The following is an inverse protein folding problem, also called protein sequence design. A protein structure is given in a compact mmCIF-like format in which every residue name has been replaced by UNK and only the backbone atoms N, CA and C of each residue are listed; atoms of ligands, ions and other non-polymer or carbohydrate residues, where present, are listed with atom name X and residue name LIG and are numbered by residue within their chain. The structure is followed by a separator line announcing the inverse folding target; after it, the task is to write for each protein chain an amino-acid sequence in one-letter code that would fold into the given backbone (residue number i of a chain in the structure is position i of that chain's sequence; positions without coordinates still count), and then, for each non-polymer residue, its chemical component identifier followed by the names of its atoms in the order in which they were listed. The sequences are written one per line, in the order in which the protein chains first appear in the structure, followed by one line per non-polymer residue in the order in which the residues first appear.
data_IF_892248472119
#
_entry.id   IF_892248472119
#
_cell.length_a   1.000
_cell.length_b   1.000
_cell.length_c   1.000
_cell.angle_alpha   90.00
_cell.angle_beta   90.00
_cell.angle_gamma   90.00
#
_symmetry.space_group_name_H-M   'P 1'
#
loop_
_entity.id
_entity.type
_entity.pdbx_description
1 polymer ?
#
# COMPACT_ATOMS: atom_id res chain seq x y z
N UNK A 1 30.10 13.37 61.98
CA UNK A 1 29.85 13.63 60.06
C UNK A 1 28.29 13.61 59.74
N UNK A 2 27.68 14.89 59.43
CA UNK A 2 25.81 14.77 58.88
C UNK A 2 26.00 14.91 57.77
N UNK A 3 24.96 13.80 57.21
CA UNK A 3 24.75 13.49 55.92
C UNK A 3 23.60 14.78 55.32
N UNK A 4 23.99 14.94 54.02
CA UNK A 4 22.91 16.18 53.59
C UNK A 4 22.38 15.16 52.69
N UNK A 5 23.16 15.00 51.76
CA UNK A 5 23.01 14.27 50.70
C UNK A 5 23.84 12.98 50.56
N UNK A 6 23.36 11.78 49.53
CA UNK A 6 24.03 10.56 49.70
C UNK A 6 25.36 10.84 49.18
N UNK A 7 25.60 11.84 48.83
CA UNK A 7 27.41 11.93 48.89
C UNK A 7 27.71 13.35 49.52
N UNK A 8 27.26 14.33 49.86
CA UNK A 8 27.58 15.04 50.38
C UNK A 8 27.41 15.29 52.12
N UNK A 9 28.77 15.29 52.84
CA UNK A 9 28.44 15.22 54.03
C UNK A 9 29.51 16.20 54.50
N UNK A 10 28.68 16.88 56.05
CA UNK A 10 29.38 17.78 57.05
C UNK A 10 30.04 17.45 57.72
N UNK A 11 31.16 17.52 57.51
CA UNK A 11 32.45 17.43 58.71
C UNK A 11 32.22 18.56 59.68
N UNK A 12 31.78 18.58 61.08
CA UNK A 12 31.46 19.18 61.83
C UNK A 12 33.04 19.53 62.70
N UNK A 13 33.85 18.76 62.64
CA UNK A 13 35.05 18.67 63.79
C UNK A 13 35.94 19.38 62.78
N UNK A 14 36.15 18.99 61.45
CA UNK A 14 37.28 19.68 60.50
C UNK A 14 36.35 20.90 60.06
N UNK A 15 34.92 21.59 60.08
CA UNK A 15 33.85 22.86 59.68
C UNK A 15 34.57 22.24 58.11
N UNK A 16 33.84 21.39 57.53
CA UNK A 16 34.19 21.20 56.31
C UNK A 16 33.24 20.47 55.41
N UNK A 17 32.56 20.45 53.95
CA UNK A 17 31.65 20.01 53.43
C UNK A 17 32.53 19.22 52.80
N UNK A 18 32.45 17.56 52.25
CA UNK A 18 32.90 16.65 51.96
C UNK A 18 31.98 15.97 50.84
N UNK A 19 32.42 16.54 49.48
CA UNK A 19 31.88 15.39 48.39
C UNK A 19 32.80 14.33 47.96
N UNK A 20 31.67 13.14 48.48
CA UNK A 20 32.49 11.79 48.04
C UNK A 20 32.37 11.54 46.51
N UNK A 21 31.69 12.50 45.59
CA UNK A 21 31.51 11.87 44.45
C UNK A 21 32.91 12.87 43.76
N UNK A 22 32.90 13.85 43.78
CA UNK A 22 34.27 15.04 43.19
C UNK A 22 35.19 15.17 43.54
N UNK A 23 35.35 14.58 45.03
CA UNK A 23 36.11 14.71 46.12
C UNK A 23 37.04 16.00 46.87
N UNK A 24 36.18 17.03 46.22
CA UNK A 24 36.10 18.15 46.76
C UNK A 24 35.73 18.66 48.39
N UNK A 25 36.52 18.95 49.11
CA UNK A 25 36.55 19.61 50.01
C UNK A 25 36.47 21.52 50.34
N UNK A 26 35.34 21.64 50.72
CA UNK A 26 34.89 23.27 50.83
C UNK A 26 35.39 23.57 52.53
N UNK A 27 36.22 24.07 52.97
CA UNK A 27 36.60 24.75 54.13
C UNK A 27 35.25 25.98 54.67
N UNK A 28 34.36 25.64 56.14
CA UNK A 28 33.36 26.45 56.38
C UNK A 28 34.18 27.11 57.83
N UNK A 29 33.84 28.10 58.00
CA UNK A 29 34.28 28.91 59.30
C UNK A 29 33.13 28.07 60.38
N UNK A 30 33.93 28.37 61.65
CA UNK A 30 33.03 27.98 62.70
C UNK A 30 31.52 27.88 62.41
N UNK A 31 31.52 29.51 62.59
CA UNK A 31 29.69 30.09 62.39
C UNK A 31 29.23 29.39 61.39
N UNK A 32 29.44 29.30 60.08
CA UNK A 32 29.21 28.74 58.87
C UNK A 32 28.83 26.77 59.52
N UNK A 33 29.44 26.34 59.99
CA UNK A 33 29.03 25.34 59.62
C UNK A 33 28.12 24.63 61.16
N UNK A 34 28.48 25.78 62.62
CA UNK A 34 27.45 25.66 63.40
C UNK A 34 26.32 26.00 62.62
N UNK A 35 25.67 26.81 62.05
CA UNK A 35 24.68 27.34 61.93
C UNK A 35 24.06 26.51 60.73
N UNK A 36 24.88 25.61 59.71
CA UNK A 36 24.49 24.51 59.05
C UNK A 36 24.18 23.69 59.67
N UNK A 37 24.75 23.20 60.76
CA UNK A 37 24.63 21.78 61.43
C UNK A 37 23.21 21.97 62.46
N UNK A 38 23.07 23.64 63.05
CA UNK A 38 21.64 23.83 63.25
C UNK A 38 20.36 23.84 62.36
N UNK A 39 20.33 23.74 61.53
CA UNK A 39 19.67 23.57 60.29
C UNK A 39 19.07 22.41 59.60
N UNK A 40 20.11 21.23 59.95
CA UNK A 40 20.03 20.15 59.76
C UNK A 40 19.24 19.30 60.56
N UNK A 41 19.44 19.37 62.13
CA UNK A 41 19.33 19.07 63.42
C UNK A 41 17.79 19.44 63.37
N UNK A 42 17.53 20.87 63.12
CA UNK A 42 16.43 21.20 63.47
C UNK A 42 15.08 20.26 62.76
N UNK A 43 14.37 19.21 64.41
CA UNK A 43 12.87 18.57 63.79
C UNK A 43 11.75 20.27 63.10
N UNK A 44 12.07 21.40 63.18
CA UNK A 44 11.14 22.22 62.58
C UNK A 44 11.85 22.90 61.47
N UNK A 45 10.68 22.59 60.30
CA UNK A 45 11.07 23.12 58.97
C UNK A 45 11.65 24.78 58.65
N UNK A 46 11.43 25.96 60.05
CA UNK A 46 11.95 26.66 59.97
C UNK A 46 12.70 26.98 61.38
N UNK A 47 13.58 27.37 60.95
CA UNK A 47 14.75 27.76 62.64
C UNK A 47 14.30 29.67 62.70
N UNK A 48 14.65 30.16 63.28
CA UNK A 48 14.25 31.16 64.07
C UNK A 48 15.46 32.55 63.32
N UNK A 49 15.92 33.57 63.74
CA UNK A 49 17.18 33.93 63.28
C UNK A 49 17.73 33.73 64.91
N UNK A 50 17.08 34.10 65.79
CA UNK A 50 17.46 33.98 67.78
C UNK A 50 18.19 32.99 67.54
N UNK A 51 17.70 31.60 67.13
CA UNK A 51 18.36 30.39 67.41
C UNK A 51 19.65 30.22 66.38
N UNK A 52 19.27 30.69 65.70
CA UNK A 52 20.38 30.45 64.51
C UNK A 52 21.80 31.53 64.79
N UNK A 53 21.31 32.83 65.61
CA UNK A 53 22.51 33.40 66.15
C UNK A 53 23.01 32.64 67.13
N UNK A 54 22.74 31.96 68.23
CA UNK A 54 22.58 31.32 69.56
C UNK A 54 24.00 30.30 68.79
N UNK A 55 23.10 30.07 67.72
CA UNK A 55 24.05 28.27 67.64
C UNK A 55 25.56 28.72 66.58
N UNK A 56 25.58 29.80 65.99
CA UNK A 56 26.24 30.15 65.25
C UNK A 56 27.57 31.45 66.43
N UNK A 57 27.02 31.97 67.12
CA UNK A 57 28.04 32.69 68.43
C UNK A 57 27.81 32.36 69.29
N UNK A 58 27.98 31.36 70.25
CA UNK A 58 27.15 30.89 71.61
C UNK A 58 27.63 31.82 72.42
N UNK A 59 29.05 32.54 72.44
CA UNK A 59 29.74 33.64 73.45
C UNK A 59 29.50 35.00 72.86
N UNK A 60 28.95 35.45 71.17
CA UNK A 60 29.66 36.50 71.30
C UNK A 60 28.00 37.24 70.59
N UNK A 61 27.60 38.59 71.36
CA UNK A 61 25.96 39.25 70.99
C UNK A 61 26.44 39.75 69.44
N UNK A 62 26.14 39.35 68.32
CA UNK A 62 26.76 39.80 66.86
C UNK A 62 25.19 40.30 66.50
N UNK A 63 25.18 41.22 65.74
CA UNK A 63 24.21 41.82 64.66
C UNK A 63 23.59 40.73 63.88
N UNK A 64 22.08 41.08 63.54
CA UNK A 64 21.42 40.23 62.59
C UNK A 64 21.79 40.25 60.72
N UNK A 65 22.70 40.99 60.40
CA UNK A 65 23.09 41.55 59.27
C UNK A 65 24.49 40.69 59.33
N UNK A 66 24.89 40.22 60.65
CA UNK A 66 26.18 38.77 60.66
C UNK A 66 25.67 37.33 60.17
N UNK A 67 24.19 37.25 60.36
CA UNK A 67 23.60 35.52 60.52
C UNK A 67 23.30 35.84 58.47
N UNK A 68 22.80 37.14 58.59
CA UNK A 68 22.81 37.56 57.10
C UNK A 68 23.46 37.03 56.35
N UNK A 69 25.03 37.57 56.62
CA UNK A 69 26.32 37.59 55.92
C UNK A 69 26.72 36.06 56.07
N UNK A 70 26.42 35.60 56.29
CA UNK A 70 26.98 33.90 57.07
C UNK A 70 25.72 33.01 55.81
N UNK A 71 24.57 33.27 55.75
CA UNK A 71 23.59 32.51 55.09
C UNK A 71 23.85 33.15 53.42
N UNK A 72 24.58 33.96 52.99
CA UNK A 72 25.10 34.62 51.98
C UNK A 72 25.95 33.52 51.70
N UNK A 73 26.83 33.47 52.71
CA UNK A 73 28.51 33.21 52.30
C UNK A 73 28.04 31.46 51.98
N UNK A 74 27.53 31.13 53.07
CA UNK A 74 26.70 29.42 53.05
C UNK A 74 26.24 28.75 51.02
N UNK A 75 25.35 30.07 50.80
CA UNK A 75 24.70 29.72 49.76
C UNK A 75 25.26 29.65 48.89
N UNK A 76 26.72 30.35 48.05
CA UNK A 76 27.56 30.91 47.53
C UNK A 76 28.50 29.37 47.36
N UNK A 77 28.66 29.24 48.87
CA UNK A 77 29.48 27.37 48.93
C UNK A 77 28.88 26.35 48.25
N UNK A 78 27.14 26.85 49.02
CA UNK A 78 26.73 25.47 48.60
C UNK A 78 25.90 25.45 47.06
N UNK A 79 25.52 26.65 46.40
CA UNK A 79 25.45 26.62 44.67
C UNK A 79 25.28 25.47 44.08
N UNK A 80 26.82 24.78 43.86
CA UNK A 80 26.96 23.77 42.98
C UNK A 80 25.96 22.48 43.70
N UNK A 81 25.90 22.50 44.43
CA UNK A 81 24.59 21.13 44.87
C UNK A 81 23.00 22.07 44.66
N UNK A 82 22.80 21.62 43.49
CA UNK A 82 21.21 22.61 43.39
C UNK A 82 20.17 22.07 44.36
N UNK A 83 19.73 21.19 44.93
CA UNK A 83 19.26 19.95 45.19
C UNK A 83 19.10 20.71 46.89
N UNK A 84 20.15 20.86 47.33
CA UNK A 84 20.29 21.87 48.85
C UNK A 84 20.43 23.22 48.77
N UNK A 85 19.09 23.96 49.25
CA UNK A 85 18.97 25.42 49.11
C UNK A 85 18.69 25.79 50.35
N UNK A 86 19.11 26.72 50.72
CA UNK A 86 18.71 27.93 51.71
C UNK A 86 17.35 28.76 51.58
N UNK A 87 16.28 28.64 51.77
CA UNK A 87 15.27 29.71 51.74
C UNK A 87 15.27 30.64 53.04
N UNK A 88 14.78 31.70 52.45
CA UNK A 88 14.36 32.53 53.57
C UNK A 88 13.33 32.34 54.06
N UNK A 89 12.24 32.21 55.03
CA UNK A 89 10.79 32.72 55.04
C UNK A 89 10.39 34.08 55.72
N UNK A 90 9.79 35.22 55.38
CA UNK A 90 9.54 36.66 55.64
C UNK A 90 9.07 36.21 57.44
N UNK A 91 9.93 37.12 57.74
CA UNK A 91 9.28 37.60 59.49
C UNK A 91 9.43 36.19 60.44
N UNK A 92 10.33 35.38 59.76
CA UNK A 92 10.13 33.74 60.30
C UNK A 92 11.96 33.21 60.47
N UNK A 93 12.38 33.58 59.68
CA UNK A 93 14.36 33.18 59.28
C UNK A 93 14.15 31.91 58.55
N UNK A 94 15.20 30.96 58.50
CA UNK A 94 15.59 30.59 57.06
C UNK A 94 15.26 28.59 57.61
N UNK A 95 15.25 28.47 56.24
CA UNK A 95 14.84 27.21 56.19
C UNK A 95 16.29 26.01 55.28
N UNK A 96 16.38 24.72 55.32
CA UNK A 96 16.76 24.55 54.34
C UNK A 96 16.23 23.21 53.80
N UNK A 97 15.81 23.47 52.35
CA UNK A 97 15.27 22.57 51.47
C UNK A 97 16.29 21.60 50.68
N UNK A 98 16.28 20.31 51.08
CA UNK A 98 17.08 19.44 50.89
C UNK A 98 15.66 18.58 49.71
N UNK A 99 15.57 18.83 48.64
CA UNK A 99 15.36 17.91 46.86
C UNK A 99 15.94 16.60 46.73
N UNK A 100 14.67 15.03 47.36
CA UNK A 100 15.28 14.25 46.52
C UNK A 100 14.66 14.15 45.28
N UNK A 101 15.62 14.94 44.32
CA UNK A 101 15.78 14.52 43.10
C UNK A 101 15.97 12.98 42.77
N UNK A 102 15.36 11.96 42.30
CA UNK A 102 15.61 10.49 41.66
C UNK A 102 16.82 10.66 40.59
N UNK A 103 17.66 10.47 40.85
CA UNK A 103 19.02 9.78 39.95
C UNK A 103 18.38 9.50 38.48
N UNK A 104 18.17 10.43 37.68
CA UNK A 104 18.19 10.64 35.87
C UNK A 104 19.24 10.83 36.13
N UNK A 105 20.88 10.31 35.59
CA UNK A 105 22.18 10.99 35.38
C UNK A 105 21.50 11.75 33.82
N UNK A 106 21.08 12.53 33.22
CA UNK A 106 21.36 13.12 31.67
C UNK A 106 22.68 13.43 31.90
N UNK A 107 23.47 12.62 31.43
CA UNK A 107 24.52 13.09 30.80
C UNK A 107 24.83 13.14 29.41
N UNK A 108 24.83 14.15 29.35
CA UNK A 108 24.97 14.76 27.90
C UNK A 108 25.30 13.46 26.47
N UNK A 109 24.68 13.15 25.92
CA UNK A 109 24.82 12.31 24.98
C UNK A 109 25.49 12.97 23.38
N UNK A 110 25.95 13.46 23.79
CA UNK A 110 27.07 14.37 22.36
C UNK A 110 28.47 13.29 22.18
N UNK A 111 28.86 12.23 22.70
CA UNK A 111 30.82 11.47 22.47
C UNK A 111 30.29 10.34 21.88
N UNK A 112 30.54 10.50 20.84
CA UNK A 112 30.35 9.42 19.82
C UNK A 112 31.01 8.02 20.35
N UNK A 113 32.05 7.86 21.35
CA UNK A 113 32.72 7.13 21.79
C UNK A 113 31.63 6.53 23.10
N UNK A 114 30.61 7.42 23.77
CA UNK A 114 29.86 6.72 24.91
C UNK A 114 28.66 6.05 23.32
N UNK A 115 28.07 6.63 22.34
CA UNK A 115 27.19 5.99 21.87
C UNK A 115 27.13 4.42 21.07
N UNK A 116 28.95 4.32 21.21
CA UNK A 116 29.26 3.31 20.44
C UNK A 116 29.35 2.60 21.86
N UNK A 117 30.39 2.66 23.40
CA UNK A 117 30.04 1.82 24.28
C UNK A 117 28.52 1.40 24.93
N UNK A 118 27.75 2.34 24.66
CA UNK A 118 26.10 1.96 24.75
C UNK A 118 25.76 0.94 23.52
N UNK A 119 26.36 0.72 22.55
CA UNK A 119 25.59 -0.17 21.75
C UNK A 119 26.03 -1.43 21.85
N UNK A 120 27.30 -1.07 22.35
CA UNK A 120 28.21 -2.94 22.77
C UNK A 120 27.71 -3.33 24.31
N UNK A 121 27.31 -2.81 25.10
CA UNK A 121 26.94 -2.83 26.66
C UNK A 121 25.59 -3.29 26.48
N UNK A 122 24.80 -3.32 25.47
CA UNK A 122 23.36 -4.21 25.46
C UNK A 122 23.59 -5.25 25.85
N UNK A 123 22.76 -6.24 26.41
CA UNK A 123 22.49 -7.80 26.75
C UNK A 123 22.65 -8.69 25.31
N UNK A 124 22.93 -9.32 25.23
CA UNK A 124 23.01 -10.08 23.58
C UNK A 124 21.28 -10.74 23.57
N UNK A 125 20.64 -10.70 24.61
CA UNK A 125 19.26 -10.38 24.26
C UNK A 125 18.37 -9.89 23.72
N UNK A 126 18.64 -8.49 24.11
CA UNK A 126 17.88 -6.90 23.88
C UNK A 126 18.84 -6.89 22.39
N UNK A 127 19.81 -7.23 21.62
CA UNK A 127 20.51 -6.89 20.53
C UNK A 127 19.63 -8.12 19.13
N UNK A 128 19.16 -9.31 20.03
CA UNK A 128 18.67 -10.30 19.34
C UNK A 128 17.06 -9.46 19.24
N UNK A 129 16.34 -9.31 20.53
CA UNK A 129 15.27 -8.85 19.99
C UNK A 129 15.02 -7.67 18.85
N UNK A 130 15.98 -6.73 19.10
CA UNK A 130 16.51 -5.65 18.21
C UNK A 130 16.18 -6.55 16.85
N UNK A 131 16.79 -7.44 16.78
CA UNK A 131 17.22 -7.79 15.09
C UNK A 131 15.85 -8.73 14.87
N UNK A 132 15.24 -9.49 15.53
CA UNK A 132 14.08 -9.74 15.49
C UNK A 132 12.90 -8.73 14.82
N UNK A 133 12.56 -7.68 15.97
CA UNK A 133 12.19 -6.81 15.62
C UNK A 133 12.24 -6.21 14.05
N UNK A 134 13.43 -5.65 14.10
CA UNK A 134 13.74 -5.13 12.60
C UNK A 134 13.86 -6.28 11.65
N UNK A 135 13.72 -7.25 11.71
CA UNK A 135 13.20 -8.51 10.79
C UNK A 135 11.80 -8.51 10.61
N UNK A 136 10.90 -8.40 11.75
CA UNK A 136 9.84 -8.69 11.60
C UNK A 136 8.60 -7.41 10.93
N UNK A 137 9.41 -6.06 11.19
CA UNK A 137 9.43 -4.93 10.15
C UNK A 137 9.70 -5.33 9.02
N UNK A 138 10.81 -5.43 8.64
CA UNK A 138 11.41 -5.31 7.35
C UNK A 138 10.53 -6.50 6.26
N UNK A 139 10.05 -7.73 7.07
CA UNK A 139 8.96 -8.54 6.81
C UNK A 139 7.64 -8.11 6.41
N UNK A 140 7.39 -7.57 7.57
CA UNK A 140 5.40 -6.52 7.23
C UNK A 140 5.58 -5.90 6.16
N UNK A 141 6.89 -4.53 6.06
CA UNK A 141 6.79 -4.30 4.85
C UNK A 141 7.17 -4.21 3.20
N UNK A 142 7.75 -5.82 3.15
CA UNK A 142 7.60 -6.62 2.36
C UNK A 142 6.50 -7.37 2.17
N UNK A 143 5.45 -8.18 2.87
CA UNK A 143 4.61 -8.15 2.88
C UNK A 143 3.44 -7.47 2.25
N UNK A 144 3.72 -6.28 2.80
CA UNK A 144 2.33 -5.27 2.43
C UNK A 144 2.79 -4.37 0.87
N UNK A 145 4.03 -4.83 0.19
CA UNK A 145 4.37 -3.79 -0.97
C UNK A 145 3.87 -4.46 -2.09
N UNK A 146 3.86 -3.73 -3.01
CA UNK A 146 2.93 -3.87 -4.31
C UNK A 146 3.34 -5.37 -4.93
N UNK A 147 4.51 -5.52 -5.10
CA UNK A 147 5.48 -6.34 -5.86
C UNK A 147 5.00 -7.64 -5.16
N UNK A 148 4.70 -7.92 -3.74
CA UNK A 148 4.74 -9.37 -2.85
C UNK A 148 2.98 -9.08 -3.38
N UNK A 149 1.91 -8.53 -3.58
CA UNK A 149 0.73 -8.40 -3.86
C UNK A 149 0.77 -8.98 -5.13
N UNK A 150 1.37 -8.25 -6.27
CA UNK A 150 1.51 -8.89 -7.77
C UNK A 150 1.92 -10.63 -7.84
N UNK A 151 2.86 -10.81 -6.87
CA UNK A 151 3.43 -12.16 -7.16
C UNK A 151 2.30 -13.18 -6.10
N UNK A 152 1.83 -12.69 -5.38
CA UNK A 152 0.53 -13.39 -4.83
C UNK A 152 -0.45 -13.26 -5.59
N UNK A 153 -0.96 -12.53 -6.44
CA UNK A 153 -1.82 -12.42 -7.69
C UNK A 153 -1.71 -13.57 -8.92
N UNK A 154 0.02 -13.26 -9.06
CA UNK A 154 0.27 -13.70 -10.31
C UNK A 154 0.35 -15.84 -10.11
N UNK A 155 0.50 -15.77 -8.77
CA UNK A 155 0.83 -17.98 -7.88
C UNK A 155 -0.71 -17.73 -8.27
N UNK A 156 -1.99 -17.34 -8.62
CA UNK A 156 -2.90 -17.83 -8.64
C UNK A 156 -3.23 -17.96 -10.06
N UNK A 157 -2.27 -17.91 -11.38
CA UNK A 157 -2.70 -18.38 -12.43
C UNK A 157 -1.45 -19.11 -12.63
N UNK A 158 -1.82 -20.57 -13.95
CA UNK A 158 -1.36 -21.04 -14.83
C UNK A 158 -1.43 -21.00 -15.92
N UNK A 159 -0.28 -21.42 -16.49
CA UNK A 159 -0.16 -21.20 -18.49
C UNK A 159 -0.07 -23.00 -18.80
N UNK A 160 -1.27 -23.62 -18.81
CA UNK A 160 -0.77 -25.04 -19.68
C UNK A 160 -0.19 -24.66 -21.03
N UNK A 161 0.55 -25.83 -21.72
CA UNK A 161 1.17 -25.48 -23.30
C UNK A 161 0.41 -25.02 -24.47
N UNK A 162 -0.94 -26.00 -24.38
CA UNK A 162 -1.58 -25.48 -25.73
C UNK A 162 -3.06 -26.77 -25.37
N UNK A 163 -4.10 -25.75 -25.76
CA UNK A 163 -5.69 -26.74 -26.00
C UNK A 163 -5.68 -26.78 -27.24
N UNK A 164 -6.19 -27.71 -27.61
CA UNK A 164 -6.53 -28.00 -29.38
C UNK A 164 -8.10 -27.56 -29.31
N UNK A 165 -8.85 -26.14 -29.89
CA UNK A 165 -9.96 -25.91 -29.59
C UNK A 165 -10.99 -26.35 -31.17
N UNK A 166 -12.03 -26.68 -31.72
CA UNK A 166 -12.42 -26.59 -32.81
C UNK A 166 -13.78 -25.77 -32.88
N UNK A 167 -13.75 -24.64 -34.07
CA UNK A 167 -14.66 -23.65 -33.96
C UNK A 167 -15.37 -23.94 -35.43
N UNK A 168 -16.64 -24.90 -35.17
CA UNK A 168 -16.77 -25.23 -36.70
C UNK A 168 -16.01 -26.39 -37.64
N UNK A 169 -15.41 -25.67 -39.10
CA UNK A 169 -14.59 -26.88 -39.57
C UNK A 169 -13.18 -26.16 -39.24
N UNK A 170 -12.90 -25.56 -38.35
CA UNK A 170 -11.71 -24.71 -38.04
C UNK A 170 -11.17 -25.38 -36.96
N UNK A 171 -9.93 -25.62 -37.08
CA UNK A 171 -8.79 -26.16 -36.16
C UNK A 171 -7.91 -25.12 -35.38
N UNK A 172 -7.40 -25.02 -34.02
CA UNK A 172 -6.77 -24.46 -34.07
C UNK A 172 -5.94 -24.01 -32.62
N UNK A 173 -4.66 -23.76 -32.32
CA UNK A 173 -4.19 -24.08 -30.57
C UNK A 173 -4.49 -23.20 -30.05
N UNK A 174 -5.46 -23.61 -29.00
CA UNK A 174 -4.84 -22.19 -28.06
C UNK A 174 -3.92 -22.49 -26.74
N UNK A 175 -3.50 -21.44 -26.14
CA UNK A 175 -2.94 -21.16 -25.09
C UNK A 175 -3.61 -21.10 -24.05
N UNK A 176 -3.80 -21.81 -23.05
CA UNK A 176 -4.84 -21.74 -22.24
C UNK A 176 -4.20 -21.34 -20.71
N UNK A 177 -4.85 -20.26 -20.26
CA UNK A 177 -4.75 -19.66 -18.97
C UNK A 177 -5.57 -20.12 -18.13
N UNK A 178 -5.37 -20.78 -16.88
CA UNK A 178 -6.39 -21.29 -16.05
C UNK A 178 -5.75 -20.27 -14.21
N UNK A 179 -7.10 -19.64 -14.45
CA UNK A 179 -6.91 -19.03 -12.79
C UNK A 179 -7.51 -19.68 -11.31
N UNK A 180 -6.85 -19.87 -10.26
CA UNK A 180 -7.00 -20.83 -9.05
C UNK A 180 -6.82 -21.82 -9.44
N UNK A 181 -7.48 -22.98 -9.06
CA UNK A 181 -7.30 -24.57 -9.14
C UNK A 181 -8.54 -25.00 -9.91
N UNK A 182 -9.02 -24.24 -10.97
CA UNK A 182 -10.33 -24.27 -11.94
C UNK A 182 -9.93 -25.96 -12.23
N UNK A 183 -11.61 -26.18 -12.20
CA UNK A 183 -11.46 -28.16 -12.66
C UNK A 183 -12.26 -27.36 -14.14
N UNK A 184 -12.91 -29.00 -14.75
CA UNK A 184 -13.07 -29.26 -16.08
C UNK A 184 -12.27 -28.17 -17.10
N UNK A 185 -11.32 -28.78 -17.02
CA UNK A 185 -10.35 -27.95 -18.16
C UNK A 185 -10.23 -28.89 -20.04
N UNK A 186 -10.86 -29.46 -19.59
CA UNK A 186 -11.27 -29.54 -21.14
C UNK A 186 -11.82 -29.68 -22.41
N UNK A 187 -11.49 -29.55 -23.83
CA UNK A 187 -12.04 -28.26 -24.72
C UNK A 187 -13.50 -27.78 -24.99
N UNK A 188 -14.09 -28.97 -25.05
CA UNK A 188 -15.46 -29.11 -24.91
C UNK A 188 -15.88 -27.98 -24.21
N UNK A 189 -15.78 -27.00 -22.78
CA UNK A 189 -16.30 -26.11 -21.82
C UNK A 189 -16.25 -25.19 -22.64
N UNK A 190 -15.59 -25.20 -23.90
CA UNK A 190 -15.51 -23.88 -24.55
C UNK A 190 -16.41 -24.06 -25.79
N UNK A 191 -16.41 -25.23 -26.45
CA UNK A 191 -16.76 -25.89 -27.77
C UNK A 191 -18.20 -25.73 -27.62
N UNK A 192 -18.72 -26.24 -26.57
CA UNK A 192 -20.43 -26.55 -26.08
C UNK A 192 -21.19 -25.86 -26.55
N UNK A 193 -20.49 -23.93 -26.79
CA UNK A 193 -21.77 -23.42 -26.78
C UNK A 193 -22.00 -22.88 -28.51
N UNK A 194 -20.64 -23.41 -29.17
CA UNK A 194 -20.90 -23.73 -30.57
C UNK A 194 -21.40 -24.65 -30.97
N UNK A 195 -22.34 -24.63 -32.40
CA UNK A 195 -23.06 -25.48 -33.02
C UNK A 195 -22.10 -26.09 -33.68
N UNK A 196 -22.10 -27.70 -33.78
CA UNK A 196 -21.20 -28.25 -34.50
C UNK A 196 -21.15 -28.59 -36.23
N UNK A 197 -21.26 -27.13 -36.71
CA UNK A 197 -21.52 -26.94 -37.58
C UNK A 197 -20.13 -27.05 -38.72
N UNK A 198 -19.76 -28.10 -39.58
CA UNK A 198 -18.50 -27.86 -40.29
C UNK A 198 -18.69 -26.85 -41.98
N UNK A 199 -19.80 -25.75 -42.03
CA UNK A 199 -19.90 -25.73 -42.89
C UNK A 199 -18.98 -23.57 -42.77
N UNK A 200 -19.06 -23.74 -41.43
CA UNK A 200 -18.11 -22.60 -40.92
C UNK A 200 -16.39 -22.32 -41.38
N UNK A 201 -16.99 -22.22 -42.52
CA UNK A 201 -15.02 -22.14 -43.60
C UNK A 201 -14.76 -20.27 -43.39
N UNK A 202 -13.68 -20.56 -42.71
CA UNK A 202 -13.12 -18.84 -43.22
C UNK A 202 -12.04 -19.23 -44.13
N UNK A 203 -11.67 -18.03 -44.99
CA UNK A 203 -10.71 -17.63 -45.89
C UNK A 203 -9.79 -18.32 -45.64
N UNK A 204 -9.44 -18.41 -44.12
CA UNK A 204 -7.73 -18.71 -43.59
C UNK A 204 -8.06 -20.60 -43.24
N UNK A 205 -7.02 -21.36 -42.61
CA UNK A 205 -6.99 -22.82 -42.90
C UNK A 205 -6.68 -23.10 -41.50
N UNK A 206 -6.70 -22.21 -40.66
CA UNK A 206 -6.61 -22.40 -38.76
C UNK A 206 -6.73 -20.52 -38.43
N UNK A 207 -6.79 -21.53 -37.21
CA UNK A 207 -6.61 -19.92 -36.12
C UNK A 207 -5.88 -20.18 -35.09
N UNK A 208 -5.10 -18.73 -34.47
CA UNK A 208 -4.73 -19.14 -33.11
C UNK A 208 -5.46 -18.45 -32.25
N UNK A 209 -5.22 -18.70 -30.72
CA UNK A 209 -6.45 -18.55 -29.94
C UNK A 209 -5.73 -18.14 -28.54
N UNK A 210 -6.29 -17.60 -27.36
CA UNK A 210 -6.04 -17.68 -25.94
C UNK A 210 -7.41 -17.93 -25.33
N UNK A 211 -7.51 -18.99 -24.42
CA UNK A 211 -8.72 -19.60 -23.62
C UNK A 211 -7.85 -19.06 -21.99
N UNK A 212 -9.17 -19.01 -21.39
CA UNK A 212 -9.53 -18.51 -20.31
C UNK A 212 -10.18 -19.18 -19.49
N UNK A 213 -10.28 -19.74 -18.06
CA UNK A 213 -10.82 -19.99 -17.25
C UNK A 213 -10.97 -19.98 -15.55
N UNK A 214 -11.79 -19.36 -15.01
CA UNK A 214 -11.62 -19.70 -13.56
C UNK A 214 -12.61 -20.74 -12.68
N UNK A 215 -12.69 -21.41 -13.83
CA UNK A 215 -13.41 -22.90 -12.93
C UNK A 215 -15.27 -22.68 -13.45
N UNK A 216 -15.77 -20.79 -13.17
CA UNK A 216 -17.36 -20.41 -13.43
C UNK A 216 -17.60 -20.15 -14.57
N UNK A 217 -16.44 -19.55 -15.58
CA UNK A 217 -16.48 -18.77 -16.95
C UNK A 217 -15.53 -19.75 -18.04
N UNK A 218 -15.80 -19.67 -19.38
CA UNK A 218 -14.69 -19.84 -20.33
C UNK A 218 -14.41 -18.99 -21.57
N UNK A 219 -13.14 -18.15 -21.15
CA UNK A 219 -13.47 -17.21 -22.33
C UNK A 219 -12.50 -17.40 -23.39
N UNK A 220 -12.91 -17.61 -24.80
CA UNK A 220 -11.99 -17.82 -25.91
C UNK A 220 -11.50 -16.63 -26.43
N UNK A 221 -10.37 -16.12 -26.51
CA UNK A 221 -9.71 -14.92 -27.79
C UNK A 221 -9.26 -15.44 -28.85
N UNK A 222 -10.15 -15.46 -30.03
CA UNK A 222 -9.50 -16.44 -31.71
C UNK A 222 -9.13 -15.10 -32.64
N UNK A 223 -7.83 -15.35 -33.13
CA UNK A 223 -7.62 -14.47 -33.96
C UNK A 223 -7.97 -15.61 -35.73
N UNK A 224 -8.23 -15.00 -36.68
CA UNK A 224 -8.27 -16.46 -37.60
C UNK A 224 -7.14 -16.11 -38.67
N UNK A 225 -6.52 -17.30 -39.05
CA UNK A 225 -4.71 -17.51 -39.04
C UNK A 225 -4.42 -18.17 -38.89
N UNK A 226 -2.87 -18.64 -39.34
CA UNK A 226 -1.89 -19.78 -39.06
C UNK A 226 -0.81 -18.80 -38.45
N UNK A 227 -0.19 -17.87 -38.21
CA UNK A 227 0.42 -16.94 -37.73
C UNK A 227 0.20 -17.03 -36.42
N UNK A 228 1.54 -17.93 -35.28
CA UNK A 228 1.57 -17.37 -33.93
C UNK A 228 2.72 -16.09 -33.26
N UNK A 229 2.71 -15.67 -34.33
CA UNK A 229 3.64 -14.64 -34.00
C UNK A 229 2.84 -13.38 -33.83
N UNK A 230 2.06 -12.90 -35.19
CA UNK A 230 1.44 -11.76 -35.66
C UNK A 230 0.03 -11.92 -35.65
N UNK A 231 -1.12 -11.43 -35.65
CA UNK A 231 -2.26 -11.46 -36.21
C UNK A 231 -3.15 -10.40 -36.76
N UNK A 232 -3.81 -10.17 -38.08
CA UNK A 232 -3.98 -9.25 -38.82
C UNK A 232 -5.11 -8.07 -37.94
N UNK A 233 -5.66 -8.81 -37.24
CA UNK A 233 -6.74 -8.26 -36.66
C UNK A 233 -8.36 -8.04 -37.22
N UNK A 234 -8.11 -8.87 -38.12
CA UNK A 234 -9.56 -8.73 -39.11
C UNK A 234 -10.18 -10.31 -38.77
N UNK A 235 -11.18 -9.91 -38.50
CA UNK A 235 -11.82 -11.10 -37.84
C UNK A 235 -12.19 -11.81 -36.64
N UNK A 236 -11.65 -10.85 -35.43
CA UNK A 236 -11.08 -11.36 -34.26
C UNK A 236 -12.51 -12.14 -33.59
N UNK A 237 -12.34 -13.08 -33.33
CA UNK A 237 -14.15 -13.90 -32.52
C UNK A 237 -13.48 -13.64 -31.08
N UNK A 238 -14.10 -13.13 -30.03
CA UNK A 238 -13.94 -12.98 -28.55
C UNK A 238 -15.10 -13.58 -27.96
N UNK A 239 -15.45 -14.75 -27.77
CA UNK A 239 -16.39 -15.50 -27.20
C UNK A 239 -16.54 -15.80 -25.37
N UNK A 240 -17.55 -15.74 -24.33
CA UNK A 240 -17.38 -15.66 -22.85
C UNK A 240 -18.29 -16.63 -22.83
N UNK A 241 -18.49 -17.75 -22.34
CA UNK A 241 -19.33 -18.74 -22.19
C UNK A 241 -19.53 -18.18 -20.58
N UNK A 242 -20.48 -17.47 -19.85
CA UNK A 242 -20.61 -17.79 -18.54
C UNK A 242 -22.23 -18.35 -17.91
N UNK A 243 -22.09 -19.42 -18.74
CA UNK A 243 -23.09 -20.97 -18.33
C UNK A 243 -22.89 -21.45 -18.87
N UNK A 244 -23.35 -22.68 -17.69
CA UNK A 244 -22.84 -24.12 -17.88
C UNK A 244 -23.68 -24.83 -19.08
N UNK A 245 -24.87 -24.28 -19.35
CA UNK A 245 -25.61 -24.62 -20.74
C UNK A 245 -25.57 -24.43 -21.69
N UNK A 246 -25.09 -25.80 -23.00
CA UNK A 246 -25.15 -25.26 -23.89
C UNK A 246 -25.57 -24.11 -24.85
N UNK A 247 -25.28 -23.25 -25.28
CA UNK A 247 -25.94 -22.03 -25.91
C UNK A 247 -26.48 -22.23 -27.67
N UNK A 248 -26.34 -23.34 -28.27
CA UNK A 248 -26.21 -23.39 -29.44
C UNK A 248 -26.24 -22.12 -30.42
N UNK A 249 -24.67 -21.81 -29.78
CA UNK A 249 -24.74 -20.16 -31.07
C UNK A 249 -23.82 -20.54 -32.73
N UNK A 250 -24.85 -20.30 -33.55
CA UNK A 250 -24.91 -20.92 -35.04
C UNK A 250 -23.60 -19.62 -35.52
N UNK A 251 -22.33 -20.53 -35.89
CA UNK A 251 -21.30 -19.39 -36.69
C UNK A 251 -21.41 -18.54 -37.71
N UNK A 252 -22.07 -19.04 -38.46
CA UNK A 252 -22.39 -18.42 -39.92
C UNK A 252 -23.43 -17.24 -39.29
N UNK A 253 -24.88 -17.89 -38.63
CA UNK A 253 -25.16 -16.63 -38.22
C UNK A 253 -24.77 -15.27 -37.21
N UNK A 254 -23.91 -15.67 -36.70
CA UNK A 254 -23.03 -15.35 -35.28
C UNK A 254 -21.95 -14.27 -36.11
N UNK A 255 -21.77 -14.64 -37.32
CA UNK A 255 -20.63 -13.55 -37.98
C UNK A 255 -21.38 -12.20 -38.92
N UNK A 256 -22.58 -12.76 -39.20
CA UNK A 256 -23.55 -12.22 -39.78
C UNK A 256 -24.39 -10.84 -38.82
N UNK A 257 -24.37 -11.84 -37.11
CA UNK A 257 -25.04 -10.76 -36.51
C UNK A 257 -24.26 -9.65 -35.56
N UNK A 258 -22.64 -10.22 -35.16
CA UNK A 258 -21.97 -9.72 -34.90
C UNK A 258 -21.07 -8.48 -35.78
N UNK A 259 -21.10 -8.41 -36.53
CA UNK A 259 -20.37 -7.47 -37.96
C UNK A 259 -21.51 -6.10 -37.75
N UNK A 260 -22.92 -6.44 -38.01
CA UNK A 260 -24.16 -5.94 -37.56
C UNK A 260 -23.83 -5.14 -36.17
N UNK A 261 -23.97 -5.81 -35.22
CA UNK A 261 -23.78 -5.28 -33.79
C UNK A 261 -22.39 -4.56 -33.88
N UNK A 262 -21.70 -4.69 -34.56
CA UNK A 262 -20.37 -3.77 -34.51
C UNK A 262 -20.26 -2.46 -35.40
N UNK A 263 -21.43 -2.39 -36.32
CA UNK A 263 -21.37 -1.33 -37.17
C UNK A 263 -22.54 -0.19 -36.51
N UNK A 264 -23.50 -0.90 -35.37
CA UNK A 264 -24.33 -0.02 -35.51
C UNK A 264 -24.21 1.28 -34.76
N UNK A 265 -23.28 1.58 -33.11
CA UNK A 265 -22.61 2.52 -32.99
C UNK A 265 -21.67 2.23 -31.81
N UNK A 266 -20.14 2.71 -32.35
CA UNK A 266 -18.87 2.70 -31.10
C UNK A 266 -19.04 3.95 -30.20
N UNK A 267 -19.45 3.43 -28.89
CA UNK A 267 -19.81 4.40 -28.20
C UNK A 267 -18.75 4.30 -27.16
N UNK A 268 -17.33 3.90 -27.59
CA UNK A 268 -16.08 4.20 -26.68
C UNK A 268 -15.27 4.74 -27.14
N UNK A 269 -14.85 5.73 -28.67
CA UNK A 269 -14.19 6.24 -29.32
C UNK A 269 -14.03 7.52 -28.25
N UNK A 270 -13.30 7.25 -27.34
CA UNK A 270 -12.73 8.90 -26.54
C UNK A 270 -11.60 9.03 -27.55
N UNK A 271 -11.98 10.14 -28.10
CA UNK A 271 -10.93 11.29 -29.03
C UNK A 271 -10.81 12.22 -27.76
N UNK A 272 -9.14 11.98 -27.24
CA UNK A 272 -8.45 12.86 -26.33
C UNK A 272 -8.14 13.77 -27.63
N UNK A 273 -8.58 15.17 -27.14
CA UNK A 273 -7.92 16.57 -28.07
C UNK A 273 -6.63 16.09 -28.51
N UNK A 274 -6.13 16.11 -29.56
CA UNK A 274 -4.38 16.14 -30.11
C UNK A 274 -4.20 17.41 -29.25
N UNK A 275 -2.80 17.29 -29.01
CA UNK A 275 -2.20 18.33 -28.18
C UNK A 275 -1.80 19.34 -29.31
N UNK A 276 -2.30 20.64 -29.25
CA UNK A 276 -2.15 21.73 -29.89
C UNK A 276 -0.75 22.33 -29.05
N UNK A 277 0.59 21.67 -29.65
CA UNK A 277 1.86 22.90 -29.43
C UNK A 277 2.48 22.39 -28.28
N UNK A 278 1.87 22.17 -27.54
CA UNK A 278 2.70 22.10 -26.38
C UNK A 278 4.16 20.62 -25.75
N UNK A 279 5.29 21.30 -25.73
CA UNK A 279 6.36 20.48 -24.89
C UNK A 279 5.71 19.38 -24.13
N UNK A 280 5.69 18.39 -24.51
CA UNK A 280 5.71 16.92 -24.16
C UNK A 280 4.71 15.94 -24.64
N UNK A 281 4.55 15.80 -26.08
CA UNK A 281 3.90 14.74 -26.50
C UNK A 281 3.56 13.76 -25.15
N UNK A 282 2.42 13.26 -24.74
CA UNK A 282 2.48 11.55 -24.05
C UNK A 282 1.98 11.39 -24.92
N UNK A 283 2.10 9.83 -24.89
CA UNK A 283 2.11 8.86 -25.78
C UNK A 283 0.65 7.72 -25.13
N UNK A 284 -0.45 7.70 -25.72
CA UNK A 284 -1.50 6.96 -25.72
C UNK A 284 -1.78 5.91 -26.24
N UNK A 285 -1.81 4.40 -25.28
CA UNK A 285 -1.93 3.09 -25.88
C UNK A 285 -3.47 2.98 -25.93
N UNK A 286 -3.83 2.59 -26.65
CA UNK A 286 -5.45 2.42 -27.02
C UNK A 286 -5.97 1.01 -27.60
N UNK A 287 -6.49 0.48 -26.86
CA UNK A 287 -6.95 -1.26 -27.30
C UNK A 287 -8.37 -1.13 -27.28
N UNK A 288 -9.07 -1.58 -28.28
CA UNK A 288 -10.72 -2.07 -28.09
C UNK A 288 -10.50 -3.49 -28.38
N UNK A 289 -11.43 -4.32 -27.83
CA UNK A 289 -12.22 -5.35 -28.37
C UNK A 289 -13.77 -5.22 -28.19
N UNK A 290 -14.17 -6.12 -29.30
CA UNK A 290 -15.89 -6.91 -28.54
C UNK A 290 -15.87 -7.92 -27.88
N UNK A 291 -16.67 -8.18 -27.45
CA UNK A 291 -16.57 -9.80 -26.53
C UNK A 291 -18.11 -10.03 -26.40
N UNK A 292 -18.55 -11.11 -27.11
CA UNK A 292 -19.95 -11.59 -27.09
C UNK A 292 -20.15 -12.89 -25.92
N UNK A 293 -21.84 -12.91 -25.17
CA UNK A 293 -21.56 -13.73 -24.24
C UNK A 293 -22.62 -14.57 -25.22
N UNK A 294 -22.64 -15.37 -25.33
CA UNK A 294 -23.78 -16.58 -26.34
C UNK A 294 -24.46 -17.42 -24.34
N UNK A 295 -25.71 -16.93 -24.35
CA UNK A 295 -26.80 -17.79 -23.40
C UNK A 295 -27.90 -18.64 -23.95
N UNK A 296 -28.31 -20.20 -23.32
CA UNK A 296 -29.35 -20.42 -24.21
C UNK A 296 -30.65 -19.73 -23.80
N UNK A 297 -31.21 -19.96 -24.60
CA UNK A 297 -32.82 -19.27 -25.04
C UNK A 297 -32.38 -17.78 -24.14
N UNK A 298 -31.70 -16.89 -24.81
CA UNK A 298 -31.22 -15.25 -23.87
C UNK A 298 -30.73 -14.53 -25.51
N UNK A 299 -31.00 -13.34 -25.68
CA UNK A 299 -30.23 -12.78 -26.49
C UNK A 299 -28.72 -12.60 -26.64
N UNK A 300 -28.29 -12.61 -27.64
CA UNK A 300 -26.61 -12.70 -27.78
C UNK A 300 -26.51 -10.78 -27.08
N UNK A 301 -25.52 -10.83 -25.77
CA UNK A 301 -24.92 -9.81 -25.57
C UNK A 301 -23.34 -9.13 -25.65
N UNK A 302 -23.19 -8.20 -26.50
CA UNK A 302 -22.26 -7.95 -26.50
C UNK A 302 -21.55 -6.68 -25.75
N UNK A 303 -19.98 -6.95 -25.42
CA UNK A 303 -19.37 -5.88 -24.42
C UNK A 303 -18.69 -4.99 -25.47
N UNK A 304 -18.74 -3.84 -25.79
CA UNK A 304 -17.73 -2.90 -26.34
C UNK A 304 -16.87 -2.12 -25.04
N UNK A 305 -15.69 -2.86 -25.18
CA UNK A 305 -14.52 -2.60 -24.50
C UNK A 305 -13.41 -1.58 -25.09
N UNK A 306 -13.07 -0.51 -24.53
CA UNK A 306 -12.02 0.14 -25.08
C UNK A 306 -11.35 0.63 -23.63
N UNK A 307 -10.02 0.37 -23.57
CA UNK A 307 -9.01 0.64 -22.49
C UNK A 307 -7.73 1.07 -23.05
N UNK A 308 -7.61 2.81 -22.42
CA UNK A 308 -6.40 3.51 -22.97
C UNK A 308 -5.51 3.49 -21.59
N UNK A 309 -4.01 2.84 -21.94
CA UNK A 309 -2.69 3.52 -21.15
C UNK A 309 -2.00 4.69 -21.28
N UNK A 310 -2.03 5.83 -20.71
CA UNK A 310 -1.13 6.61 -20.95
C UNK A 310 0.04 7.03 -19.74
N UNK A 311 0.89 6.43 -20.36
CA UNK A 311 2.22 6.69 -19.76
C UNK A 311 2.95 7.83 -19.42
N UNK A 312 3.14 8.01 -17.99
CA UNK A 312 3.89 9.40 -17.54
C UNK A 312 5.57 9.11 -17.37
N UNK A 313 5.61 7.42 -16.98
CA UNK A 313 6.65 6.92 -16.61
C UNK A 313 7.21 5.76 -17.70
N UNK A 314 8.31 4.90 -17.02
CA UNK A 314 8.63 3.67 -18.20
C UNK A 314 7.69 2.98 -17.70
N UNK A 315 7.28 2.33 -16.43
CA UNK A 315 6.41 1.77 -15.64
C UNK A 315 5.05 2.07 -14.84
N UNK A 316 4.71 3.45 -15.61
CA UNK A 316 3.62 3.82 -14.84
C UNK A 316 2.94 4.61 -15.48
N UNK A 317 1.32 4.96 -15.43
CA UNK A 317 0.61 6.45 -15.77
C UNK A 317 -1.07 6.22 -15.81
N UNK A 318 -1.74 7.02 -16.06
CA UNK A 318 -2.75 6.69 -16.19
C UNK A 318 -3.91 6.18 -16.98
N UNK A 319 -4.68 5.31 -16.37
CA UNK A 319 -6.17 4.28 -16.84
C UNK A 319 -7.26 4.40 -17.20
N UNK A 320 -7.85 4.30 -18.04
CA UNK A 320 -9.01 4.55 -18.73
C UNK A 320 -9.65 2.83 -19.19
N UNK A 321 -10.67 2.70 -18.61
CA UNK A 321 -11.51 1.69 -18.94
C UNK A 321 -13.26 2.45 -19.35
N UNK A 322 -13.70 1.89 -20.63
CA UNK A 322 -14.78 2.11 -20.92
C UNK A 322 -14.89 0.56 -21.52
N UNK A 323 -16.68 0.63 -20.81
CA UNK A 323 -17.59 -0.73 -21.08
C UNK A 323 -18.66 -0.59 -21.58
N UNK A 324 -18.88 -0.59 -22.65
CA UNK A 324 -20.61 -1.22 -23.36
C UNK A 324 -21.20 -2.10 -23.45
N UNK A 325 -22.19 -2.32 -22.79
CA UNK A 325 -23.04 -3.28 -23.13
C UNK A 325 -24.44 -3.01 -23.76
N UNK A 326 -24.50 -3.72 -25.18
CA UNK A 326 -25.63 -4.22 -25.95
C UNK A 326 -26.19 -5.36 -25.57
N UNK A 327 -27.57 -5.73 -25.81
CA UNK A 327 -27.91 -6.66 -26.97
C UNK A 327 -28.03 -6.71 -28.17
N UNK A 328 -28.61 -8.05 -28.92
CA UNK A 328 -28.74 -8.15 -30.11
C UNK A 328 -29.71 -7.25 -30.98
N UNK A 329 -30.72 -7.08 -30.21
CA UNK A 329 -31.91 -6.12 -30.66
C UNK A 329 -32.03 -4.90 -30.76
N UNK A 330 -31.02 -4.56 -29.37
CA UNK A 330 -31.29 -2.70 -29.45
C UNK A 330 -32.13 -1.96 -28.85
N UNK A 331 -33.47 -2.80 -28.41
CA UNK A 331 -34.55 -1.88 -27.70
C UNK A 331 -34.23 -1.94 -26.58
N UNK A 332 -33.45 -2.04 -25.89
CA UNK A 332 -32.78 -1.45 -24.89
C UNK A 332 -31.54 -0.48 -24.65
N UNK A 333 -31.65 0.75 -23.95
CA UNK A 333 -30.59 1.35 -23.82
C UNK A 333 -29.51 0.59 -22.76
N UNK A 334 -27.69 0.90 -23.78
CA UNK A 334 -26.83 0.30 -23.28
C UNK A 334 -26.24 0.70 -21.71
N UNK A 335 -25.68 -0.39 -20.92
CA UNK A 335 -25.30 -0.42 -19.40
C UNK A 335 -23.73 0.17 -19.98
N UNK A 336 -23.41 1.68 -19.51
CA UNK A 336 -21.82 2.20 -19.58
C UNK A 336 -21.15 1.91 -18.20
N UNK A 337 -20.24 1.27 -18.44
CA UNK A 337 -19.14 1.28 -16.64
C UNK A 337 -17.95 1.40 -17.20
N UNK A 338 -17.44 2.72 -16.82
CA UNK A 338 -16.11 3.36 -16.24
C UNK A 338 -15.30 3.61 -15.40
N UNK A 339 -14.08 2.92 -15.55
CA UNK A 339 -13.04 3.12 -15.03
C UNK A 339 -11.72 4.16 -15.26
N UNK A 340 -11.46 5.02 -14.06
CA UNK A 340 -10.48 5.90 -13.91
C UNK A 340 -9.38 5.49 -12.56
N UNK A 341 -8.29 5.91 -13.37
CA UNK A 341 -7.33 5.65 -12.32
C UNK A 341 -5.76 5.44 -12.43
N UNK A 342 -4.61 4.87 -11.47
CA UNK A 342 -3.46 5.09 -12.21
C UNK A 342 -3.00 3.59 -12.25
N UNK A 343 -2.07 3.03 -13.13
CA UNK A 343 -1.78 2.08 -13.02
C UNK A 343 0.01 1.41 -13.15
N UNK A 344 0.48 1.09 -12.53
CA UNK A 344 1.95 0.18 -12.81
C UNK A 344 2.14 -0.86 -13.17
N UNK A 345 2.58 -1.17 -14.48
CA UNK A 345 2.96 -1.86 -14.80
C UNK A 345 4.27 -3.11 -14.13
N UNK A 346 3.89 -4.56 -14.28
CA UNK A 346 4.79 -5.55 -13.76
C UNK A 346 5.38 -6.81 -14.61
N UNK A 347 6.34 -6.75 -15.55
CA UNK A 347 6.69 -7.48 -16.47
C UNK A 347 6.85 -9.14 -15.67
N UNK A 348 6.53 -10.40 -16.33
CA UNK A 348 6.79 -11.71 -15.47
C UNK A 348 6.70 -12.51 -16.26
N UNK A 349 6.24 -13.85 -16.06
CA UNK A 349 6.02 -14.79 -16.78
C UNK A 349 4.71 -15.57 -15.76
N UNK A 350 4.44 -16.39 -16.51
CA UNK A 350 3.36 -17.56 -16.37
C UNK A 350 3.65 -18.80 -17.03
N UNK A 351 4.58 -19.85 -16.08
CA UNK A 351 4.50 -20.77 -16.71
C UNK A 351 4.83 -20.91 -17.57
N UNK A 352 6.10 -20.05 -18.37
CA UNK A 352 6.93 -19.87 -19.07
C UNK A 352 6.45 -19.05 -20.50
N UNK A 353 5.13 -18.27 -20.08
CA UNK A 353 4.00 -17.45 -21.43
C UNK A 353 4.50 -16.22 -20.52
N UNK A 354 5.34 -15.38 -21.38
CA UNK A 354 5.41 -13.73 -20.99
C UNK A 354 4.12 -13.05 -20.92
N UNK A 355 3.93 -12.27 -20.04
CA UNK A 355 2.86 -11.49 -19.34
C UNK A 355 3.06 -10.53 -18.54
N UNK A 356 2.60 -9.61 -18.69
CA UNK A 356 2.63 -7.75 -18.40
C UNK A 356 1.43 -7.69 -17.19
N UNK A 357 1.73 -7.67 -16.22
CA UNK A 357 0.36 -7.12 -15.07
C UNK A 357 0.33 -5.78 -14.89
N UNK A 358 -0.95 -5.43 -15.20
CA UNK A 358 -1.40 -3.82 -14.76
C UNK A 358 -1.92 -3.90 -13.58
N UNK A 359 -1.47 -3.72 -12.70
CA UNK A 359 -1.81 -2.84 -11.22
C UNK A 359 -2.44 -1.63 -11.62
N UNK A 360 -4.17 -1.77 -11.69
CA UNK A 360 -4.94 -0.66 -11.50
C UNK A 360 -5.52 0.22 -10.19
N UNK A 361 -5.10 1.01 -9.49
CA UNK A 361 -5.36 1.46 -8.24
C UNK A 361 -6.79 2.24 -8.39
N UNK A 362 -7.83 1.89 -8.21
CA UNK A 362 -9.36 2.56 -8.82
C UNK A 362 -9.55 4.32 -8.63
N UNK A 363 -9.37 5.03 -9.05
CA UNK A 363 -9.85 6.46 -8.54
C UNK A 363 -10.80 6.74 -8.70
N UNK A 364 -11.86 6.55 -9.72
CA UNK A 364 -12.92 6.95 -9.95
C UNK A 364 -13.93 5.70 -10.59
N UNK A 365 -14.80 5.38 -10.34
CA UNK A 365 -16.21 4.43 -10.97
C UNK A 365 -17.31 5.31 -11.69
N UNK A 366 -17.55 4.77 -13.01
CA UNK A 366 -19.17 5.13 -13.40
C UNK A 366 -19.52 4.22 -13.90
N UNK A 367 -20.88 3.76 -12.92
CA UNK A 367 -22.04 2.79 -13.75
C UNK A 367 -23.47 3.67 -13.91
N UNK A 368 -23.36 3.63 -15.12
CA UNK A 368 -24.69 4.56 -15.87
C UNK A 368 -25.82 3.75 -16.09
N UNK A 369 -26.99 3.39 -15.15
CA UNK A 369 -27.80 2.77 -15.06
C UNK A 369 -28.89 2.56 -16.12
N UNK A 370 -28.91 1.60 -16.86
CA UNK A 370 -30.21 2.09 -18.27
C UNK A 370 -31.91 2.35 -17.83
N UNK A 371 -32.56 2.44 -18.76
CA UNK A 371 -33.91 3.02 -18.71
C UNK A 371 -34.53 1.80 -18.50
N UNK A 372 -34.46 0.69 -19.64
CA UNK A 372 -34.80 -0.71 -19.58
C UNK A 372 -33.74 -1.31 -19.35
N UNK A 373 -33.83 -2.61 -19.03
CA UNK A 373 -33.18 -3.91 -18.97
C UNK A 373 -33.92 -5.05 -19.19
N UNK A 374 -33.54 -5.45 -20.13
CA UNK A 374 -34.36 -7.05 -20.62
C UNK A 374 -33.81 -8.38 -19.32
N UNK A 375 -34.14 -9.39 -19.51
CA UNK A 375 -33.59 -10.45 -18.72
C UNK A 375 -31.97 -10.89 -19.01
N UNK A 376 -31.55 -11.23 -20.37
CA UNK A 376 -30.92 -11.59 -21.07
C UNK A 376 -29.41 -10.10 -20.22
N UNK A 377 -29.48 -9.08 -20.11
CA UNK A 377 -28.82 -7.83 -19.78
C UNK A 377 -29.20 -8.19 -18.10
N UNK A 378 -29.91 -8.32 -17.59
CA UNK A 378 -29.38 -8.18 -16.06
C UNK A 378 -28.89 -8.51 -15.30
N UNK A 379 -28.30 -9.85 -15.95
CA UNK A 379 -26.63 -10.36 -14.81
C UNK A 379 -25.74 -9.82 -15.23
N UNK A 380 -25.27 -9.23 -15.76
CA UNK A 380 -24.42 -8.00 -16.78
C UNK A 380 -24.21 -7.17 -15.69
N UNK A 381 -25.65 -6.50 -15.86
CA UNK A 381 -25.62 -5.21 -14.66
C UNK A 381 -25.57 -5.17 -13.34
N UNK A 382 -26.03 -6.95 -12.84
CA UNK A 382 -25.38 -6.87 -11.47
C UNK A 382 -24.57 -7.20 -11.37
N UNK A 383 -23.21 -8.16 -12.33
CA UNK A 383 -21.57 -7.82 -11.68
C UNK A 383 -21.24 -7.30 -11.63
N UNK A 384 -21.60 -5.69 -12.78
CA UNK A 384 -21.02 -4.55 -12.90
C UNK A 384 -21.35 -3.57 -11.66
N UNK A 385 -22.35 -3.85 -11.22
CA UNK A 385 -22.93 -3.05 -10.07
C UNK A 385 -22.09 -3.68 -8.98
N UNK A 386 -21.88 -4.71 -8.70
CA UNK A 386 -21.28 -5.59 -7.34
C UNK A 386 -19.62 -4.91 -7.37
N UNK A 387 -19.06 -5.19 -8.82
CA UNK A 387 -17.65 -4.18 -8.75
C UNK A 387 -17.17 -2.58 -8.73
N UNK A 388 -18.56 -1.74 -9.05
CA UNK A 388 -18.52 -0.78 -9.29
C UNK A 388 -18.84 -0.21 -7.49
N UNK A 389 -18.79 -1.13 -6.60
CA UNK A 389 -18.99 -1.09 -5.12
C UNK A 389 -17.77 -2.01 -4.49
N UNK A 390 -17.01 -2.40 -4.97
CA UNK A 390 -16.03 -3.26 -4.18
C UNK A 390 -14.70 -2.80 -5.00
N UNK A 391 -14.52 -2.91 -5.88
CA UNK A 391 -13.33 -2.90 -6.73
C UNK A 391 -12.83 -1.75 -6.39
N UNK A 392 -11.55 -1.32 -5.18
CA UNK A 392 -10.64 -0.48 -5.27
C UNK A 392 -9.12 -0.61 -6.13
N UNK A 393 -9.07 -2.03 -6.18
CA UNK A 393 -7.75 -2.63 -6.99
C UNK A 393 -8.34 -3.18 -8.13
N UNK A 394 -7.32 -3.42 -9.41
CA UNK A 394 -7.96 -3.92 -10.36
C UNK A 394 -6.54 -4.90 -10.94
N UNK A 395 -6.51 -5.93 -11.34
CA UNK A 395 -5.29 -6.95 -12.17
C UNK A 395 -5.53 -7.32 -14.14
N UNK A 396 -5.38 -6.01 -14.40
CA UNK A 396 -5.33 -6.78 -16.33
C UNK A 396 -3.91 -7.67 -16.17
N UNK A 397 -4.03 -8.60 -17.47
CA UNK A 397 -3.09 -9.06 -17.74
C UNK A 397 -2.81 -8.92 -18.85
N UNK A 398 -1.43 -8.82 -19.76
CA UNK A 398 -1.47 -8.81 -20.89
C UNK A 398 -0.84 -9.66 -21.29
N UNK A 399 -0.94 -10.82 -21.98
CA UNK A 399 -0.17 -12.06 -22.26
C UNK A 399 0.41 -11.93 -23.72
N UNK A 400 -0.05 -11.35 -25.00
CA UNK A 400 0.32 -11.04 -26.19
C UNK A 400 0.44 -9.61 -26.44
N UNK A 401 1.45 -9.08 -27.20
CA UNK A 401 1.14 -7.71 -28.00
C UNK A 401 2.08 -8.12 -29.56
N UNK A 402 1.50 -7.47 -30.22
CA UNK A 402 2.44 -6.94 -31.79
C UNK A 402 1.92 -5.38 -32.06
N UNK A 403 2.18 -5.64 -33.34
CA UNK A 403 2.21 -4.11 -33.80
C UNK A 403 0.38 -3.61 -33.75
N UNK A 404 -0.39 -4.64 -34.12
CA UNK A 404 -1.80 -4.43 -34.32
C UNK A 404 -2.69 -4.51 -33.17
N UNK A 405 -2.43 -5.31 -32.49
CA UNK A 405 -3.29 -6.06 -31.14
C UNK A 405 -2.14 -6.39 -30.41
N UNK A 406 -3.64 -6.64 -29.04
CA UNK A 406 -3.15 -7.71 -28.06
C UNK A 406 -4.01 -8.43 -27.15
N UNK A 407 -3.62 -9.23 -26.95
CA UNK A 407 -4.38 -10.42 -25.51
C UNK A 407 -4.13 -9.69 -24.20
N UNK A 408 -5.41 -9.32 -24.05
CA UNK A 408 -5.49 -9.37 -22.71
C UNK A 408 -6.89 -9.91 -21.67
N UNK A 409 -6.65 -10.57 -20.63
CA UNK A 409 -7.03 -11.08 -19.44
C UNK A 409 -7.58 -9.61 -18.66
N UNK A 410 -9.02 -9.41 -18.73
CA UNK A 410 -9.19 -8.45 -17.84
C UNK A 410 -10.20 -9.06 -16.69
N UNK A 411 -10.46 -8.75 -15.60
CA UNK A 411 -11.02 -8.60 -14.69
C UNK A 411 -13.03 -8.61 -14.75
N UNK A 412 -13.27 -9.02 -15.19
CA UNK A 412 -14.78 -8.48 -15.65
C UNK A 412 -15.62 -9.65 -15.94
N UNK A 413 -16.45 -10.06 -15.52
CA UNK A 413 -17.36 -10.76 -15.93
C UNK A 413 -16.51 -12.80 -15.95
N UNK A 414 -16.30 -12.70 -14.33
CA UNK A 414 -15.24 -13.77 -14.04
C UNK A 414 -14.06 -13.46 -14.57
N UNK A 415 -13.15 -13.81 -15.35
CA UNK A 415 -12.08 -13.48 -16.17
C UNK A 415 -12.24 -13.57 -17.97
N UNK A 416 -12.25 -12.19 -18.74
CA UNK A 416 -12.48 -12.37 -19.70
C UNK A 416 -11.17 -11.78 -20.41
N UNK A 417 -10.77 -12.75 -21.72
CA UNK A 417 -9.94 -12.99 -22.54
C UNK A 417 -10.02 -12.68 -23.68
N UNK A 418 -9.73 -11.74 -24.31
CA UNK A 418 -10.35 -11.61 -25.69
C UNK A 418 -8.59 -10.09 -26.14
N UNK A 419 -8.70 -10.69 -27.52
CA UNK A 419 -8.41 -10.25 -28.51
C UNK A 419 -8.68 -8.75 -28.80
N UNK A 420 -7.86 -7.59 -28.32
CA UNK A 420 -7.89 -6.71 -29.04
C UNK A 420 -7.12 -5.86 -30.18
N UNK A 421 -8.00 -4.81 -30.83
CA UNK A 421 -6.88 -3.99 -31.29
C UNK A 421 -6.05 -2.96 -30.87
N UNK A 422 -4.57 -2.89 -31.45
CA UNK A 422 -4.30 -2.03 -30.56
C UNK A 422 -3.85 -0.68 -31.67
N UNK A 423 -3.95 0.28 -31.26
CA UNK A 423 -3.10 1.58 -31.41
C UNK A 423 -2.53 2.44 -30.85
N UNK A 424 -1.52 2.91 -31.18
CA UNK A 424 -0.60 4.27 -30.56
C UNK A 424 -1.11 5.69 -30.80
N UNK A 425 -1.27 6.62 -30.07
CA UNK A 425 -1.66 7.94 -30.63
C UNK A 425 -0.71 8.72 -30.00
N UNK A 426 -0.28 9.78 -30.42
CA UNK A 426 0.56 10.77 -29.67
C UNK A 426 -0.57 12.17 -29.51
N UNK A 427 -0.64 11.84 -27.94
CA UNK A 427 -1.82 13.45 -27.62
C UNK A 427 -1.08 14.34 -26.59
#
# INVERSE_FOLDING_TARGET
MLKITPYLELDTEANQLVDHVSGKKVSLTFSESAVLHRLLLSSNPVCSKEELLSAGWPDRVVAVTSLTQCISTLRKKLDPYREVQLKTVARRGYQLHISSQSHVKMLAVNDAESMKAAIFDVSLLVKISGIVVLLILALSAWYCSDYHKIKQNLARWSADPQVELQIGGLRGNAKLLVKDDAQHLHPFMWEKHLQPDNSFMTCHKGFNAFAATDGSNYSMAICPGTDDEQCSGNGLINITSVDSEPANLDMPEFMELSSAMEQRIRYNRVMLPESTGAKGSLLEHNYQADVYFPVKDELLIRADINMSLIFDSEDSGEFHLSTCITDEDCLTTPIKYKVRGTFKQYSSSIDGLKADIFQVRVQQKDLIKPDKLNDSAVRFYRDLRKRDIKDREMYFIRVHQDHKTAVWVIPLFGQVTAWYHYERIDI
#
